data_IF_404158368903
#
_entry.id   IF_404158368903
#
_cell.length_a   1.000
_cell.length_b   1.000
_cell.length_c   1.000
_cell.angle_alpha   90.00
_cell.angle_beta   90.00
_cell.angle_gamma   90.00
#
_symmetry.space_group_name_H-M   'P 1'
#
loop_
_entity.id
_entity.type
_entity.pdbx_description
1 polymer ?
#
# COMPACT_ATOMS: atom_id res chain seq x y z
N UNK A 1 -7.76 -0.05 -2.99
CA UNK A 1 -7.09 -0.89 -1.63
C UNK A 1 -6.82 0.38 -0.85
N UNK A 2 -8.06 0.83 0.39
CA UNK A 2 -7.07 1.54 1.34
C UNK A 2 -6.42 0.91 2.45
N UNK A 3 -5.38 1.83 2.97
CA UNK A 3 -3.86 1.20 3.29
C UNK A 3 -3.84 2.11 4.46
N UNK A 4 -3.07 1.17 5.31
CA UNK A 4 -2.58 1.91 6.84
C UNK A 4 -1.46 1.49 7.01
N UNK A 5 -0.04 1.61 7.11
CA UNK A 5 1.01 1.15 7.80
C UNK A 5 1.02 0.53 9.28
N UNK A 6 0.38 1.05 9.78
CA UNK A 6 0.37 0.61 11.24
C UNK A 6 -0.49 -0.49 11.62
N UNK A 7 -0.97 -1.16 11.19
CA UNK A 7 -2.09 -1.58 11.04
C UNK A 7 -1.93 -3.41 11.06
N UNK A 8 -2.18 -4.23 12.00
CA UNK A 8 -1.95 -5.73 12.38
C UNK A 8 -2.05 -6.24 10.89
N UNK A 9 -2.85 -5.72 9.65
CA UNK A 9 -2.80 -6.37 8.72
C UNK A 9 -1.99 -6.12 7.29
N UNK A 10 -0.96 -4.80 7.88
CA UNK A 10 0.35 -4.59 7.32
C UNK A 10 0.31 -5.20 5.97
N UNK A 11 1.07 -6.33 6.86
CA UNK A 11 1.50 -7.58 5.45
C UNK A 11 0.87 -8.01 4.51
N UNK A 12 -0.52 -7.42 4.28
CA UNK A 12 -1.08 -7.31 2.76
C UNK A 12 -0.42 -7.03 1.94
N UNK A 13 0.26 -6.61 1.93
CA UNK A 13 1.00 -5.50 0.82
C UNK A 13 1.72 -6.27 -0.16
N UNK A 14 2.57 -7.53 0.87
CA UNK A 14 3.06 -8.78 -0.23
C UNK A 14 2.25 -9.80 -0.31
N UNK A 15 1.17 -9.42 -0.58
CA UNK A 15 0.15 -10.33 -1.33
C UNK A 15 -0.89 -9.40 -2.58
N UNK A 16 -1.04 -8.38 -2.47
CA UNK A 16 -1.28 -7.09 -2.94
C UNK A 16 -0.17 -7.34 -4.23
N UNK A 17 0.76 -6.97 -3.49
CA UNK A 17 2.17 -6.85 -4.76
C UNK A 17 2.18 -7.77 -5.77
N UNK A 18 2.20 -9.06 -5.28
CA UNK A 18 2.12 -10.39 -6.13
C UNK A 18 1.49 -10.19 -6.91
N UNK A 19 -0.05 -10.28 -6.50
CA UNK A 19 -1.33 -10.25 -7.32
C UNK A 19 -0.68 -9.34 -8.18
N UNK A 20 -0.79 -7.70 -7.95
CA UNK A 20 -0.19 -6.86 -9.11
C UNK A 20 0.84 -7.29 -10.37
N UNK A 21 2.00 -7.81 -9.64
CA UNK A 21 3.21 -8.67 -10.80
C UNK A 21 2.21 -9.93 -11.42
N UNK A 22 1.38 -10.57 -11.10
CA UNK A 22 0.81 -11.56 -11.85
C UNK A 22 -0.15 -11.50 -12.54
N UNK A 23 -0.79 -10.46 -12.55
CA UNK A 23 -2.10 -10.16 -13.37
C UNK A 23 -1.90 -8.70 -14.05
N UNK A 24 -0.69 -7.95 -13.53
CA UNK A 24 -0.55 -6.36 -14.80
C UNK A 24 -0.54 -6.22 -16.28
N UNK A 25 0.20 -7.60 -16.74
CA UNK A 25 -0.05 -7.49 -18.26
C UNK A 25 -1.37 -8.38 -18.79
N UNK A 26 -1.98 -8.84 -17.67
CA UNK A 26 -3.95 -8.90 -17.86
C UNK A 26 -4.33 -7.68 -17.35
N UNK A 27 -4.14 -6.56 -17.03
CA UNK A 27 -4.85 -5.24 -17.25
C UNK A 27 -5.16 -4.98 -15.56
N UNK A 28 -4.47 -5.91 -14.92
CA UNK A 28 -5.06 -5.73 -13.30
C UNK A 28 -3.93 -4.79 -12.77
N UNK A 29 -4.74 -3.62 -12.23
CA UNK A 29 -4.04 -2.30 -11.63
C UNK A 29 -4.14 -2.40 -10.08
N UNK A 30 -3.32 -2.37 -9.00
CA UNK A 30 -3.83 -2.32 -7.72
C UNK A 30 -3.45 -0.62 -7.91
N UNK A 31 -4.19 -0.24 -6.76
CA UNK A 31 -4.25 1.12 -6.41
C UNK A 31 -4.05 1.19 -5.08
N UNK A 32 -3.07 1.88 -3.93
CA UNK A 32 -3.17 2.18 -2.98
C UNK A 32 -3.82 3.15 -2.78
N UNK A 33 -5.13 3.61 -1.77
CA UNK A 33 -5.24 5.01 -1.10
C UNK A 33 -4.84 4.94 0.68
N UNK A 34 -3.76 5.47 1.23
CA UNK A 34 -3.25 5.45 2.03
C UNK A 34 -4.83 6.07 3.18
N UNK A 35 -5.05 5.77 4.39
CA UNK A 35 -6.25 6.39 5.47
C UNK A 35 -5.95 6.21 6.32
N UNK A 36 -6.11 7.46 7.52
CA UNK A 36 -5.33 7.87 8.75
C UNK A 36 -6.91 7.60 9.34
N UNK A 37 -8.41 7.26 9.09
CA UNK A 37 -9.67 7.28 9.16
C UNK A 37 -9.39 6.21 10.43
N UNK A 38 -9.06 5.17 10.03
CA UNK A 38 -8.98 3.34 10.72
C UNK A 38 -7.99 3.90 12.21
N UNK A 39 -8.74 4.13 13.14
CA UNK A 39 -8.04 4.15 14.57
C UNK A 39 -6.41 4.74 14.35
N UNK A 40 -6.21 5.82 13.61
CA UNK A 40 -4.88 6.57 13.41
C UNK A 40 -3.68 5.72 13.16
N UNK A 41 -4.16 4.65 12.19
CA UNK A 41 -2.89 3.49 12.15
C UNK A 41 -2.31 3.97 10.57
N UNK A 42 -2.12 5.46 9.93
CA UNK A 42 -1.65 5.94 9.00
C UNK A 42 -1.36 7.34 8.99
N UNK A 43 -0.24 7.45 10.49
CA UNK A 43 -0.05 8.94 11.02
C UNK A 43 0.82 9.42 10.14
N UNK A 44 1.57 9.07 9.24
CA UNK A 44 2.88 9.42 8.04
C UNK A 44 2.51 10.20 7.28
N UNK A 45 3.12 11.18 7.10
CA UNK A 45 3.01 12.17 5.39
C UNK A 45 3.24 10.75 4.08
N UNK A 46 2.74 11.99 3.51
CA UNK A 46 2.01 10.76 2.33
C UNK A 46 3.90 10.28 1.21
N UNK A 47 5.12 11.48 1.71
CA UNK A 47 6.53 10.61 1.72
C UNK A 47 6.60 9.36 2.77
N UNK A 48 6.32 9.52 3.69
CA UNK A 48 6.86 8.31 4.34
C UNK A 48 5.87 7.48 4.24
N UNK A 49 4.67 7.42 3.97
CA UNK A 49 3.96 6.10 3.74
C UNK A 49 4.18 5.73 2.52
N UNK A 50 4.87 6.33 1.26
CA UNK A 50 5.64 6.14 0.07
C UNK A 50 6.44 5.02 0.46
N UNK A 51 7.68 5.86 0.97
CA UNK A 51 9.13 5.48 1.73
C UNK A 51 8.86 3.42 2.47
N UNK A 52 7.86 3.83 3.34
CA UNK A 52 7.48 2.74 4.43
C UNK A 52 6.71 1.42 3.12
N UNK A 53 6.24 1.51 2.47
CA UNK A 53 5.24 0.61 1.28
C UNK A 53 6.51 -0.09 0.69
N UNK A 54 7.63 0.86 0.08
CA UNK A 54 8.69 0.62 -1.09
C UNK A 54 9.77 -0.44 -0.15
N UNK A 55 10.54 -0.11 1.23
CA UNK A 55 11.49 -0.37 1.87
C UNK A 55 11.00 -1.51 2.58
N UNK A 56 9.55 -1.54 3.08
CA UNK A 56 9.70 -2.77 3.56
C UNK A 56 8.77 -3.61 3.30
N UNK A 57 8.16 -3.22 1.99
CA UNK A 57 7.44 -4.41 0.99
C UNK A 57 7.63 -4.41 -0.20
N UNK A 58 8.40 -3.75 -0.79
CA UNK A 58 8.49 -3.82 -2.15
C UNK A 58 7.75 -3.10 -3.07
N UNK A 59 6.67 -2.96 -2.66
CA UNK A 59 5.43 -2.40 -3.54
C UNK A 59 6.05 -1.22 -4.51
N UNK A 60 5.35 -1.67 -5.96
CA UNK A 60 5.85 -1.11 -7.02
C UNK A 60 4.08 -0.48 -7.69
N UNK A 61 3.18 -0.75 -8.10
CA UNK A 61 1.99 -0.66 -7.78
C UNK A 61 1.62 1.24 -7.52
N UNK A 62 0.67 1.93 -7.95
CA UNK A 62 0.71 3.61 -7.68
C UNK A 62 0.00 3.87 -6.11
N UNK A 63 0.40 4.37 -5.09
CA UNK A 63 0.23 4.64 -4.03
C UNK A 63 -0.23 6.26 -4.32
N UNK A 64 -1.76 6.53 -3.52
CA UNK A 64 -2.03 7.83 -3.75
C UNK A 64 -2.11 8.69 -2.74
N UNK A 65 -2.23 10.05 -2.47
CA UNK A 65 -1.95 10.86 -1.29
C UNK A 65 -3.51 10.69 -0.33
N UNK A 66 -3.19 10.82 1.23
CA UNK A 66 -4.28 10.58 2.03
C UNK A 66 -4.85 11.69 1.89
#
# INVERSE_FOLDING_TARGET
>A
VNTASKCGLTPHYEGLEKLHKQYSSKGLAVLGFPCNQFSNQEPGTNQEIASFCSLNYGVSFQMFSK
#
